data_IF_398612104228
#
_entry.id   IF_398612104228
#
_cell.length_a   1.000
_cell.length_b   1.000
_cell.length_c   1.000
_cell.angle_alpha   90.00
_cell.angle_beta   90.00
_cell.angle_gamma   90.00
#
_symmetry.space_group_name_H-M   'P 1'
#
loop_
_entity.id
_entity.type
_entity.pdbx_description
1 polymer ?
#
# COMPACT_ATOMS: atom_id res chain seq x y z
N UNK A 1 15.85 19.14 -3.48
CA UNK A 1 15.56 20.69 -3.55
C UNK A 1 14.54 20.71 -4.38
N UNK A 2 13.76 22.13 -4.15
CA UNK A 2 12.35 22.39 -4.94
C UNK A 2 12.50 21.99 -6.32
N UNK A 3 13.51 22.65 -6.53
CA UNK A 3 14.14 23.02 -8.17
C UNK A 3 13.51 21.40 -9.04
N UNK A 4 14.40 20.06 -8.53
CA UNK A 4 14.61 19.41 -8.43
C UNK A 4 13.25 18.62 -8.83
N UNK A 5 12.58 19.18 -7.74
CA UNK A 5 10.85 18.27 -7.46
C UNK A 5 10.43 19.02 -8.54
N UNK A 6 10.36 20.35 -8.64
CA UNK A 6 9.32 20.98 -9.70
C UNK A 6 9.76 20.20 -11.03
N UNK A 7 11.09 20.53 -11.89
CA UNK A 7 11.25 19.96 -13.28
C UNK A 7 11.32 18.47 -13.36
N UNK A 8 10.79 17.68 -12.04
CA UNK A 8 10.42 16.19 -12.86
C UNK A 8 8.68 15.92 -12.14
N UNK A 9 8.16 17.03 -11.51
CA UNK A 9 7.00 16.86 -11.12
C UNK A 9 6.74 15.85 -10.43
N UNK A 10 7.93 15.91 -8.96
CA UNK A 10 7.70 14.86 -8.15
C UNK A 10 6.14 15.05 -7.46
N UNK A 11 5.61 13.97 -6.79
CA UNK A 11 4.51 14.28 -6.09
C UNK A 11 4.50 13.48 -5.09
N UNK A 12 3.63 13.22 -3.86
CA UNK A 12 3.74 12.58 -2.95
C UNK A 12 3.72 11.22 -3.02
N UNK A 13 4.43 10.50 -2.38
CA UNK A 13 4.21 8.37 -3.11
C UNK A 13 5.17 8.35 -3.67
N UNK A 14 6.30 8.99 -4.48
CA UNK A 14 6.77 8.71 -5.87
C UNK A 14 8.33 7.90 -5.02
N UNK A 15 8.50 6.86 -5.47
CA UNK A 15 10.39 6.31 -5.19
C UNK A 15 10.75 6.49 -6.33
N UNK A 16 12.17 7.16 -5.51
CA UNK A 16 13.41 8.13 -6.09
C UNK A 16 14.37 6.89 -6.18
N UNK A 17 14.79 6.72 -7.18
CA UNK A 17 16.48 6.42 -7.39
C UNK A 17 17.47 7.47 -7.98
N UNK A 18 18.46 7.85 -7.64
CA UNK A 18 18.77 8.95 -8.01
C UNK A 18 20.42 9.03 -7.33
N UNK A 19 21.12 10.31 -7.22
CA UNK A 19 22.62 10.21 -6.59
C UNK A 19 21.81 11.49 -5.48
N UNK A 20 22.98 11.20 -4.40
CA UNK A 20 22.94 12.00 -3.58
C UNK A 20 24.15 12.82 -3.08
N UNK A 21 24.03 14.08 -2.34
CA UNK A 21 25.51 14.87 -1.91
C UNK A 21 25.06 15.24 -0.61
N UNK A 22 25.77 14.70 0.64
CA UNK A 22 25.90 15.11 1.62
C UNK A 22 25.61 16.72 2.01
N UNK A 23 24.81 17.02 2.75
CA UNK A 23 24.66 18.62 3.02
C UNK A 23 24.82 18.54 4.45
N UNK A 24 24.87 19.95 5.11
CA UNK A 24 24.77 20.46 6.96
C UNK A 24 23.06 19.66 6.73
N UNK A 25 22.50 19.68 6.46
CA UNK A 25 20.75 19.22 6.91
C UNK A 25 20.41 17.92 6.33
N UNK A 26 21.47 17.08 6.30
CA UNK A 26 20.88 15.46 5.27
C UNK A 26 21.24 15.73 4.14
N UNK A 27 21.18 14.48 3.29
CA UNK A 27 21.73 14.20 1.92
C UNK A 27 20.54 14.81 1.25
N UNK A 28 21.08 15.74 0.62
CA UNK A 28 20.57 15.98 -0.42
C UNK A 28 20.54 15.46 -1.98
N UNK A 29 19.52 15.17 -2.80
CA UNK A 29 19.00 14.33 -3.73
C UNK A 29 20.01 15.66 -5.37
N UNK A 30 20.50 15.42 -5.91
CA UNK A 30 21.70 15.83 -7.06
C UNK A 30 21.05 15.56 -8.30
N UNK A 31 20.53 14.22 -8.52
CA UNK A 31 19.76 13.51 -9.93
C UNK A 31 19.13 12.35 -9.57
N UNK A 32 18.00 12.60 -10.91
CA UNK A 32 17.07 11.55 -10.87
C UNK A 32 17.62 10.15 -11.93
N UNK A 33 17.69 9.22 -11.20
CA UNK A 33 18.04 7.96 -12.81
C UNK A 33 16.51 7.51 -12.76
N UNK A 34 15.74 7.19 -11.70
CA UNK A 34 14.45 6.50 -12.30
C UNK A 34 13.18 6.89 -11.21
N UNK A 35 11.72 7.33 -11.40
CA UNK A 35 10.37 7.81 -10.26
C UNK A 35 9.99 5.95 -11.01
N UNK A 36 9.74 5.58 -9.55
CA UNK A 36 8.89 4.34 -9.53
C UNK A 36 9.55 3.41 -11.27
N UNK A 37 10.61 3.49 -10.65
CA UNK A 37 11.12 2.27 -11.71
C UNK A 37 11.10 2.46 -13.26
N UNK A 38 10.15 3.62 -14.01
CA UNK A 38 10.33 4.56 -14.68
C UNK A 38 11.38 5.66 -15.06
N UNK A 39 11.99 5.70 -15.97
CA UNK A 39 12.46 6.67 -16.80
C UNK A 39 11.83 7.98 -16.37
N UNK A 40 12.76 9.53 -15.91
CA UNK A 40 12.25 10.48 -15.62
C UNK A 40 10.91 10.75 -16.85
N UNK A 41 11.34 10.49 -17.76
CA UNK A 41 10.71 11.24 -19.43
C UNK A 41 9.09 10.89 -19.02
N UNK A 42 9.25 9.46 -19.32
CA UNK A 42 8.05 8.49 -19.26
C UNK A 42 7.24 8.39 -17.66
N UNK A 43 7.76 8.75 -16.56
CA UNK A 43 7.26 9.11 -15.86
C UNK A 43 5.96 9.90 -15.78
N UNK A 44 6.91 11.39 -15.91
CA UNK A 44 5.94 13.04 -16.15
C UNK A 44 4.85 12.61 -17.02
N UNK A 45 4.74 11.51 -17.70
CA UNK A 45 4.07 11.67 -19.07
C UNK A 45 2.80 10.53 -18.54
N UNK A 46 2.41 9.94 -17.47
CA UNK A 46 1.62 9.17 -16.72
C UNK A 46 0.61 10.06 -16.40
N UNK A 47 -0.64 9.76 -16.62
CA UNK A 47 -2.11 10.18 -16.16
C UNK A 47 -1.67 10.31 -15.09
N UNK A 48 -2.94 11.59 -14.14
CA UNK A 48 -3.02 11.80 -12.68
C UNK A 48 -4.23 10.63 -12.29
N UNK A 49 -4.34 10.09 -11.34
CA UNK A 49 -5.22 8.97 -10.76
C UNK A 49 -6.30 9.75 -11.19
N UNK A 50 -6.68 11.13 -10.51
CA UNK A 50 -8.06 11.66 -10.81
C UNK A 50 -8.55 11.83 -11.86
N UNK A 51 -7.69 11.43 -13.24
CA UNK A 51 -8.00 11.65 -14.39
C UNK A 51 -8.09 9.74 -14.94
N UNK A 52 -7.90 9.05 -14.28
CA UNK A 52 -8.26 7.38 -14.61
C UNK A 52 -9.78 7.40 -14.30
N UNK A 53 -10.27 6.46 -15.39
CA UNK A 53 -11.37 6.22 -15.49
C UNK A 53 -12.18 5.06 -14.26
N UNK A 54 -13.15 5.12 -13.29
CA UNK A 54 -13.50 3.86 -12.70
C UNK A 54 -14.71 3.10 -13.50
N UNK A 55 -14.30 2.18 -13.13
CA UNK A 55 -14.91 1.25 -13.55
C UNK A 55 -15.72 0.01 -12.68
N UNK A 56 -16.66 -0.40 -12.81
CA UNK A 56 -17.03 -1.27 -12.06
C UNK A 56 -16.44 -2.72 -11.69
N UNK A 57 -15.83 -2.92 -10.35
CA UNK A 57 -15.14 -3.80 -10.37
C UNK A 57 -15.75 -5.55 -10.52
N UNK A 58 -15.15 -5.74 -11.68
CA UNK A 58 -15.75 -7.10 -12.69
C UNK A 58 -14.56 -8.38 -12.05
N UNK A 59 -13.20 -7.76 -11.91
CA UNK A 59 -12.60 -9.59 -11.64
C UNK A 59 -12.39 -9.55 -10.58
N UNK A 60 -12.72 -10.35 -9.87
CA UNK A 60 -12.39 -10.89 -8.67
C UNK A 60 -10.93 -11.53 -8.37
N UNK A 61 -10.58 -10.90 -7.04
CA UNK A 61 -9.75 -11.67 -6.11
C UNK A 61 -9.88 -12.57 -5.08
N UNK A 62 -9.30 -13.65 -5.76
CA UNK A 62 -10.03 -15.07 -4.76
C UNK A 62 -8.63 -15.14 -3.80
N UNK A 63 -9.00 -15.69 -2.42
CA UNK A 63 -8.49 -15.57 -1.01
C UNK A 63 -8.12 -16.85 -0.90
N UNK A 64 -8.99 -18.17 -1.54
CA UNK A 64 -8.86 -18.99 -1.06
C UNK A 64 -7.72 -19.71 -1.24
N UNK A 65 -6.91 -20.70 -0.64
CA UNK A 65 -5.50 -21.09 -0.52
C UNK A 65 -5.60 -22.63 -0.52
N UNK A 66 -5.49 -22.24 1.14
CA UNK A 66 -5.48 -24.15 1.47
C UNK A 66 -6.93 -24.30 1.84
N UNK A 67 -7.49 -26.00 2.09
CA UNK A 67 -8.99 -26.14 2.52
C UNK A 67 -9.19 -26.05 3.88
N UNK A 68 -8.24 -25.80 4.47
CA UNK A 68 -8.40 -25.40 6.00
C UNK A 68 -8.44 -24.00 6.57
N UNK A 69 -8.15 -23.11 5.37
CA UNK A 69 -8.34 -21.92 5.73
C UNK A 69 -9.18 -21.34 5.68
N UNK A 70 -10.40 -21.63 6.74
CA UNK A 70 -11.92 -21.64 6.63
C UNK A 70 -12.43 -19.83 6.43
N UNK A 71 -11.25 -18.98 7.06
CA UNK A 71 -11.69 -17.55 7.08
C UNK A 71 -11.79 -17.34 5.40
N UNK A 72 -10.86 -16.84 4.73
CA UNK A 72 -10.23 -16.68 3.66
C UNK A 72 -11.90 -17.47 2.56
N UNK A 73 -12.02 -18.94 2.70
CA UNK A 73 -12.83 -19.26 1.99
C UNK A 73 -14.24 -18.64 2.12
N UNK A 74 -14.95 -17.87 3.50
CA UNK A 74 -15.77 -17.58 3.72
C UNK A 74 -16.01 -16.03 3.35
N UNK A 75 -14.60 -15.30 3.72
CA UNK A 75 -14.72 -14.39 2.65
C UNK A 75 -15.17 -14.43 0.92
N UNK A 76 -14.55 -15.84 0.55
CA UNK A 76 -14.80 -15.60 -1.62
C UNK A 76 -16.46 -15.98 -1.46
N UNK A 77 -17.07 -16.78 -0.41
CA UNK A 77 -18.33 -17.30 -0.56
C UNK A 77 -19.14 -16.32 -0.69
N UNK A 78 -19.22 -15.52 0.89
CA UNK A 78 -20.37 -14.65 1.46
C UNK A 78 -20.04 -12.97 1.14
N UNK A 79 -18.86 -12.58 0.37
CA UNK A 79 -18.47 -11.18 0.49
C UNK A 79 -17.13 -11.17 -0.95
N UNK A 80 -17.46 -11.86 -1.81
CA UNK A 80 -16.07 -11.45 -2.88
C UNK A 80 -15.73 -10.46 -3.19
N UNK A 81 -14.68 -10.14 -3.22
CA UNK A 81 -13.82 -8.71 -3.75
C UNK A 81 -13.48 -8.68 -4.83
N UNK A 82 -13.71 -7.99 -5.33
CA UNK A 82 -13.60 -7.45 -7.13
C UNK A 82 -12.28 -6.18 -6.85
N UNK A 83 -11.39 -6.48 -7.81
CA UNK A 83 -10.37 -5.52 -8.72
C UNK A 83 -11.26 -4.25 -9.00
N UNK A 84 -10.53 -2.87 -7.71
CA UNK A 84 -11.11 -1.62 -7.45
C UNK A 84 -12.31 -1.61 -6.63
N UNK A 85 -12.60 -2.45 -5.93
CA UNK A 85 -13.56 -2.31 -4.84
C UNK A 85 -12.99 -1.71 -3.67
N UNK A 86 -14.07 -1.12 -3.03
CA UNK A 86 -13.37 -0.89 -1.80
C UNK A 86 -14.74 -1.20 -0.83
N UNK A 87 -13.59 -1.99 0.45
CA UNK A 87 -14.38 -2.98 1.24
C UNK A 87 -13.89 -2.43 2.93
N UNK A 88 -15.21 -2.65 3.78
CA UNK A 88 -15.01 -2.24 5.33
C UNK A 88 -15.25 -3.67 6.45
N UNK A 89 -14.39 -4.04 6.83
CA UNK A 89 -14.24 -5.04 7.80
C UNK A 89 -15.08 -4.29 9.15
N UNK A 90 -16.06 -4.88 9.44
CA UNK A 90 -16.78 -4.32 11.12
C UNK A 90 -16.60 -5.32 11.97
N UNK A 91 -15.74 -5.62 13.00
CA UNK A 91 -16.18 -6.44 14.11
C UNK A 91 -15.79 -5.98 15.31
N UNK A 92 -16.13 -6.61 16.17
CA UNK A 92 -16.14 -6.98 17.95
C UNK A 92 -14.58 -6.46 18.54
N UNK A 93 -13.92 -6.01 19.46
CA UNK A 93 -12.73 -6.63 19.63
C UNK A 93 -12.73 -8.00 19.56
N UNK A 94 -11.39 -8.54 19.48
CA UNK A 94 -10.69 -9.92 19.63
C UNK A 94 -11.43 -10.97 18.98
N UNK A 95 -12.14 -10.12 17.72
CA UNK A 95 -12.75 -11.48 16.91
C UNK A 95 -12.25 -11.83 15.66
N UNK A 96 -10.99 -11.91 15.77
CA UNK A 96 -10.00 -12.38 14.76
C UNK A 96 -10.14 -11.05 13.71
N UNK A 97 -9.95 -10.33 13.43
CA UNK A 97 -9.77 -9.15 12.70
C UNK A 97 -9.16 -9.07 11.90
N UNK A 98 -7.70 -9.24 12.74
CA UNK A 98 -5.86 -9.04 12.39
C UNK A 98 -5.75 -10.60 11.59
N UNK A 99 -6.34 -11.42 12.01
CA UNK A 99 -6.14 -12.25 11.78
C UNK A 99 -6.68 -13.09 10.14
N UNK A 100 -8.09 -12.25 10.47
CA UNK A 100 -8.36 -12.11 8.92
C UNK A 100 -7.90 -11.10 7.58
N UNK A 101 -7.23 -10.14 8.40
CA UNK A 101 -6.29 -9.06 7.02
C UNK A 101 -5.41 -9.79 6.73
N UNK A 102 -4.76 -10.72 7.84
CA UNK A 102 -3.33 -11.24 7.35
C UNK A 102 -3.37 -12.40 6.61
N UNK A 103 -4.26 -13.12 6.68
CA UNK A 103 -4.95 -14.37 5.79
C UNK A 103 -5.41 -13.87 4.28
N UNK A 104 -6.11 -12.56 4.06
CA UNK A 104 -5.95 -12.28 2.90
C UNK A 104 -4.87 -11.46 2.30
N UNK A 105 -4.16 -10.88 2.68
CA UNK A 105 -2.68 -10.25 2.82
C UNK A 105 -1.42 -11.61 2.13
N UNK A 106 -1.26 -12.94 3.11
CA UNK A 106 -1.09 -13.83 2.51
C UNK A 106 -1.54 -14.81 1.14
N UNK A 107 -2.74 -14.73 0.78
CA UNK A 107 -3.89 -15.10 -0.28
C UNK A 107 -3.36 -14.31 -1.04
N UNK A 108 -3.11 -13.07 -1.20
CA UNK A 108 -3.10 -12.08 -2.43
C UNK A 108 -1.35 -12.29 -2.76
N UNK A 109 -0.43 -12.59 -1.65
CA UNK A 109 1.02 -12.71 -2.18
C UNK A 109 0.92 -14.28 -2.56
N UNK A 110 0.57 -14.93 -2.00
CA UNK A 110 0.26 -16.86 -2.42
C UNK A 110 0.00 -16.69 -4.14
N UNK A 111 -1.34 -16.17 -4.22
CA UNK A 111 -2.15 -16.68 -5.89
C UNK A 111 -1.65 -15.50 -6.57
N UNK A 112 -1.47 -13.78 -6.20
CA UNK A 112 -1.16 -12.89 -7.30
C UNK A 112 -0.34 -12.17 -7.07
N UNK A 113 0.87 -12.46 -6.69
CA UNK A 113 2.11 -12.26 -6.42
C UNK A 113 2.48 -11.07 -7.66
N UNK A 114 3.05 -11.99 -8.84
CA UNK A 114 2.84 -11.22 -9.98
C UNK A 114 2.36 -10.21 -10.69
N UNK A 115 0.98 -9.85 -10.30
CA UNK A 115 -0.21 -9.33 -10.39
C UNK A 115 -0.27 -8.30 -9.56
N UNK A 116 -0.58 -8.10 -8.39
CA UNK A 116 -1.22 -7.51 -7.20
C UNK A 116 0.23 -6.70 -6.48
N UNK A 117 0.26 -5.77 -6.57
CA UNK A 117 1.28 -5.42 -5.78
C UNK A 117 0.23 -4.88 -4.04
N UNK A 118 0.75 -5.65 -3.00
CA UNK A 118 0.30 -5.69 -1.55
C UNK A 118 1.00 -4.39 -0.90
N UNK A 119 0.13 -3.57 -0.56
CA UNK A 119 0.54 -2.72 0.59
C UNK A 119 -0.64 -2.44 1.76
N UNK A 120 -0.05 -2.87 3.27
CA UNK A 120 -0.59 -2.65 4.46
C UNK A 120 -0.08 -1.49 5.18
N UNK A 121 -1.23 -1.11 5.67
CA UNK A 121 -1.28 0.38 6.29
C UNK A 121 -1.71 0.03 7.99
N UNK A 122 -0.81 0.11 8.86
CA UNK A 122 -0.91 -0.13 10.15
C UNK A 122 -0.79 0.74 10.89
N UNK A 123 -1.96 1.30 11.33
CA UNK A 123 -2.18 2.49 11.85
C UNK A 123 -2.45 2.45 13.67
N UNK A 124 -1.72 3.08 14.47
CA UNK A 124 -1.47 2.86 15.89
C UNK A 124 -0.94 1.91 16.16
N UNK A 125 -0.67 0.47 15.78
CA UNK A 125 -0.23 -0.59 16.24
C UNK A 125 0.69 -0.72 16.92
N UNK A 126 0.74 -2.13 17.43
CA UNK A 126 1.66 -2.40 18.77
C UNK A 126 2.94 -2.61 17.77
N UNK A 127 4.63 -2.53 18.09
CA UNK A 127 5.76 -2.53 17.38
C UNK A 127 5.49 -4.31 17.36
N UNK A 128 5.25 -4.99 18.07
CA UNK A 128 5.27 -6.65 17.99
C UNK A 128 4.19 -7.04 16.94
N UNK A 129 2.91 -6.61 16.70
CA UNK A 129 1.83 -6.48 15.58
C UNK A 129 3.05 -6.25 14.35
N UNK A 130 3.03 -5.34 14.12
CA UNK A 130 4.30 -4.70 12.77
C UNK A 130 5.19 -5.34 12.75
N UNK A 131 5.74 -6.28 13.09
CA UNK A 131 7.13 -7.30 13.41
C UNK A 131 6.63 -8.42 12.96
N UNK A 132 5.43 -8.97 13.65
CA UNK A 132 5.02 -10.06 12.90
C UNK A 132 4.18 -10.10 11.26
N UNK A 133 3.50 -8.66 11.18
CA UNK A 133 3.21 -8.72 9.37
C UNK A 133 4.33 -8.73 8.42
N UNK A 134 5.68 -8.00 8.83
CA UNK A 134 6.91 -7.57 8.33
C UNK A 134 7.40 -9.02 7.91
N UNK A 135 6.95 -10.09 9.07
CA UNK A 135 7.74 -11.81 9.26
C UNK A 135 7.25 -12.22 8.17
N UNK A 136 6.00 -12.02 8.37
CA UNK A 136 5.07 -13.53 7.55
C UNK A 136 4.80 -12.59 5.88
N UNK A 137 4.98 -11.47 6.07
CA UNK A 137 5.02 -10.81 4.46
C UNK A 137 6.25 -10.04 4.12
N UNK A 138 6.86 -10.76 3.73
CA UNK A 138 8.60 -10.28 3.60
C UNK A 138 8.16 -9.43 2.27
N UNK A 139 7.29 -9.60 1.04
CA UNK A 139 7.47 -9.18 -0.31
C UNK A 139 5.88 -7.70 -0.33
N UNK A 140 5.54 -7.85 0.99
CA UNK A 140 4.45 -6.74 1.41
C UNK A 140 5.12 -5.12 1.50
N UNK A 141 4.89 -4.13 1.08
CA UNK A 141 4.83 -2.72 1.20
C UNK A 141 4.32 -2.13 2.47
N UNK A 142 5.10 -2.54 3.82
CA UNK A 142 4.14 -1.93 5.13
C UNK A 142 4.11 -0.40 5.27
N UNK A 143 3.03 0.22 5.84
CA UNK A 143 3.50 1.75 6.54
C UNK A 143 3.19 1.37 7.62
N UNK A 144 3.50 2.03 8.96
CA UNK A 144 2.93 1.65 10.32
C UNK A 144 3.35 2.98 11.05
N UNK A 145 2.75 3.30 11.42
CA UNK A 145 2.40 3.88 13.05
C UNK A 145 2.56 3.70 14.44
N UNK A 146 3.33 3.42 15.17
CA UNK A 146 3.53 2.97 16.44
C UNK A 146 2.15 3.57 17.37
N UNK A 147 1.77 2.95 18.14
CA UNK A 147 1.05 3.70 19.57
C UNK A 147 1.99 4.79 20.32
N UNK A 148 3.13 4.93 20.17
CA UNK A 148 3.55 5.93 20.69
C UNK A 148 3.67 7.15 19.82
N UNK A 149 3.12 7.14 18.37
CA UNK A 149 3.36 8.08 17.81
C UNK A 149 2.10 9.07 17.78
N UNK A 150 2.54 10.22 17.32
CA UNK A 150 0.91 11.40 17.44
C UNK A 150 0.20 11.66 16.46
N UNK A 151 -0.88 12.00 16.88
CA UNK A 151 -2.10 11.80 15.36
C UNK A 151 -2.22 12.41 14.26
N UNK A 152 -0.74 12.78 14.24
CA UNK A 152 -0.77 13.97 12.80
C UNK A 152 0.45 13.05 12.68
N UNK A 153 0.87 12.11 12.79
CA UNK A 153 2.17 11.29 12.63
C UNK A 153 1.33 10.12 12.02
N UNK A 154 -0.17 9.35 12.43
CA UNK A 154 -0.75 8.55 11.87
C UNK A 154 -1.46 8.80 10.49
N UNK A 155 -2.11 9.65 10.86
CA UNK A 155 -2.53 10.45 9.69
C UNK A 155 -1.59 10.60 8.56
N UNK A 156 -0.59 11.28 8.57
CA UNK A 156 0.41 11.31 7.43
C UNK A 156 1.27 9.70 7.18
N UNK A 157 1.23 8.82 7.89
CA UNK A 157 1.69 7.78 7.32
C UNK A 157 0.06 6.93 6.55
N UNK A 158 -0.65 7.03 7.22
CA UNK A 158 -2.35 6.49 6.31
C UNK A 158 -1.95 7.22 4.70
N UNK A 159 -2.05 8.81 4.64
CA UNK A 159 -1.78 9.45 3.18
C UNK A 159 -0.80 9.16 2.72
N UNK A 160 0.68 8.75 3.29
CA UNK A 160 1.32 8.40 2.32
C UNK A 160 1.28 6.74 1.31
N UNK A 161 0.52 5.94 2.13
CA UNK A 161 0.43 5.13 1.99
C UNK A 161 -0.24 5.05 0.84
N UNK A 162 -1.78 6.02 0.90
CA UNK A 162 -2.36 5.91 0.03
C UNK A 162 -2.39 7.00 -1.27
N UNK A 163 -1.10 7.71 -1.10
CA UNK A 163 -0.71 8.69 -2.14
C UNK A 163 0.34 7.49 -3.32
N UNK A 164 1.11 6.53 -1.97
CA UNK A 164 2.13 5.70 -2.95
C UNK A 164 0.87 4.73 -3.50
N UNK A 165 -0.03 4.34 -3.33
CA UNK A 165 -1.01 3.18 -3.63
C UNK A 165 -1.45 4.10 -5.32
N UNK A 166 -1.85 5.62 -5.42
CA UNK A 166 -1.89 6.11 -6.67
C UNK A 166 -0.64 6.23 -7.68
N UNK A 167 0.13 6.79 -7.10
CA UNK A 167 1.44 6.66 -8.23
C UNK A 167 2.02 5.25 -8.93
N UNK A 168 1.40 3.99 -8.09
CA UNK A 168 1.61 2.84 -8.42
C UNK A 168 0.63 2.70 -9.47
N UNK A 169 -0.59 2.75 -9.32
CA UNK A 169 -1.81 2.67 -10.09
C UNK A 169 -1.60 3.36 -11.52
N UNK A 170 -1.27 4.36 -11.49
CA UNK A 170 -0.48 5.69 -12.13
C UNK A 170 0.25 4.78 -13.49
N UNK A 171 1.12 4.27 -12.65
CA UNK A 171 2.25 3.36 -13.84
C UNK A 171 1.85 1.93 -14.13
N UNK A 172 0.23 1.89 -14.03
CA UNK A 172 -0.41 0.82 -14.66
C UNK A 172 -0.72 -0.59 -13.57
N UNK A 173 0.15 -0.42 -12.39
CA UNK A 173 -0.18 -1.48 -11.33
C UNK A 173 -1.35 -1.66 -10.85
N UNK A 174 -1.47 -2.82 -10.31
CA UNK A 174 -2.62 -3.40 -9.59
C UNK A 174 -2.57 -3.36 -7.91
N UNK A 175 -2.90 -3.10 -7.02
CA UNK A 175 -3.07 -2.37 -5.91
C UNK A 175 -3.79 -2.74 -5.31
N UNK A 176 -3.37 -3.89 -3.74
CA UNK A 176 -4.42 -4.00 -2.79
C UNK A 176 -3.59 -3.39 -1.57
N UNK A 177 -4.70 -2.95 -1.43
CA UNK A 177 -4.14 -2.29 0.46
C UNK A 177 -4.81 -2.07 1.28
N UNK A 178 -4.76 -2.95 2.26
CA UNK A 178 -5.11 -3.49 3.78
C UNK A 178 -4.79 -2.40 4.82
N UNK A 179 -5.84 -1.68 5.41
CA UNK A 179 -5.47 -0.95 6.64
C UNK A 179 -6.47 -1.75 7.63
N UNK A 180 -5.59 -1.30 8.63
CA UNK A 180 -5.59 -1.64 10.09
C UNK A 180 -5.45 -0.83 11.40
N UNK A 181 -6.08 -0.06 11.56
CA UNK A 181 -7.42 0.62 11.39
C UNK A 181 -7.94 1.89 11.07
N UNK A 182 -8.81 2.09 10.14
CA UNK A 182 -9.50 3.76 10.23
C UNK A 182 -10.00 4.07 11.72
N UNK A 183 -10.29 3.41 12.55
CA UNK A 183 -10.91 3.86 13.72
C UNK A 183 -9.91 4.86 14.52
N UNK A 184 -8.50 4.82 14.19
CA UNK A 184 -7.57 5.20 14.78
C UNK A 184 -6.74 6.61 14.67
N UNK A 185 -7.35 6.82 13.28
CA UNK A 185 -7.05 8.24 12.33
C UNK A 185 -7.78 9.46 12.23
#
# INVERSE_FOLDING_TARGET
>A
PPDIARENGLRSGVWIKGKARDSTRGPQLTTIDSINDLPPEKARKLPFFEELKAVNPNKRIVFETTPDRYTTRVVDIMAPVGRGQRGLIVSPPRSGKTTMLLHMAEAVQERHEEHIHLMICLVDERPEEVTEFRRQLPDAEIYASSNDDSPQNHCRMAELCIERAKRLVEAGQHVFVLMDSITRL
#
